data_IF_052053580244
#
_entry.id   IF_052053580244
#
_cell.length_a   1.000
_cell.length_b   1.000
_cell.length_c   1.000
_cell.angle_alpha   90.00
_cell.angle_beta   90.00
_cell.angle_gamma   90.00
#
_symmetry.space_group_name_H-M   'P 1'
#
loop_
_entity.id
_entity.type
_entity.pdbx_description
1 polymer ?
#
# COMPACT_ATOMS: atom_id res chain seq x y z
N UNK A 1 -30.36 1.45 -6.08
CA UNK A 1 -29.51 1.30 -7.47
C UNK A 1 -28.74 0.03 -6.97
N UNK A 2 -28.70 -0.89 -8.16
CA UNK A 2 -28.28 -2.24 -8.48
C UNK A 2 -26.31 -1.93 -8.19
N UNK A 3 -26.05 -3.14 -7.79
CA UNK A 3 -24.42 -3.19 -7.39
C UNK A 3 -23.68 -3.03 -8.89
N UNK A 4 -24.65 -3.47 -10.13
CA UNK A 4 -24.12 -3.77 -11.31
C UNK A 4 -23.92 -2.01 -12.08
N UNK A 5 -24.61 -1.43 -11.59
CA UNK A 5 -24.99 0.14 -11.95
C UNK A 5 -23.88 1.24 -11.66
N UNK A 6 -23.41 0.87 -10.37
CA UNK A 6 -22.10 1.38 -9.34
C UNK A 6 -21.44 0.82 -9.83
N UNK A 7 -20.73 0.03 -10.02
CA UNK A 7 -19.71 -0.68 -10.90
C UNK A 7 -18.95 -0.14 -12.17
N UNK A 8 -20.19 0.53 -13.14
CA UNK A 8 -20.53 0.60 -14.65
C UNK A 8 -19.70 2.02 -14.60
N UNK A 9 -20.49 3.10 -13.62
CA UNK A 9 -20.28 3.99 -13.46
C UNK A 9 -18.36 4.57 -12.67
N UNK A 10 -18.25 3.36 -11.81
CA UNK A 10 -17.16 3.69 -10.92
C UNK A 10 -16.09 3.09 -11.80
N UNK A 11 -16.01 2.09 -12.89
CA UNK A 11 -14.90 1.91 -14.26
C UNK A 11 -14.46 3.01 -14.65
N UNK A 12 -15.06 4.20 -14.93
CA UNK A 12 -13.97 5.38 -15.14
C UNK A 12 -13.28 5.52 -14.63
N UNK A 13 -11.81 6.17 -15.17
CA UNK A 13 -10.56 6.13 -14.07
C UNK A 13 -10.75 7.14 -13.48
N UNK A 14 -10.12 7.30 -12.05
CA UNK A 14 -10.08 8.04 -11.01
C UNK A 14 -8.80 8.90 -11.47
N UNK A 15 -9.38 10.22 -10.99
CA UNK A 15 -8.13 11.19 -11.36
C UNK A 15 -7.67 12.04 -9.95
N UNK A 16 -6.41 12.19 -9.87
CA UNK A 16 -6.01 12.68 -8.49
C UNK A 16 -4.62 13.78 -8.15
N UNK A 17 -4.53 15.01 -7.89
CA UNK A 17 -3.63 15.66 -7.65
C UNK A 17 -2.34 15.04 -6.80
N UNK A 18 -0.77 15.22 -7.45
CA UNK A 18 0.24 15.07 -6.51
C UNK A 18 0.50 16.00 -5.62
N UNK A 19 0.22 15.89 -4.22
CA UNK A 19 0.78 17.01 -3.87
C UNK A 19 1.79 16.48 -2.63
N UNK A 20 2.79 16.85 -2.53
CA UNK A 20 4.01 16.37 -1.31
C UNK A 20 4.15 14.74 -2.13
N UNK A 21 3.95 13.95 -0.94
CA UNK A 21 3.79 12.35 -1.15
C UNK A 21 2.54 11.99 -0.85
N UNK A 22 1.66 12.89 -1.50
CA UNK A 22 -0.04 12.08 -1.53
C UNK A 22 -0.57 12.18 -2.95
N UNK A 23 -1.09 11.52 -3.37
CA UNK A 23 -1.86 11.91 -4.68
C UNK A 23 -3.70 12.20 -4.19
N UNK A 24 -4.50 13.21 -4.19
CA UNK A 24 -5.54 13.56 -3.31
C UNK A 24 -7.03 13.27 -4.46
N UNK A 25 -7.57 12.61 -4.42
CA UNK A 25 -8.78 12.35 -5.16
C UNK A 25 -10.19 13.65 -4.24
N UNK A 26 -10.24 14.17 -5.09
CA UNK A 26 -11.49 15.17 -4.96
C UNK A 26 -12.90 14.80 -5.33
N UNK A 27 -13.01 13.61 -6.63
CA UNK A 27 -14.16 13.21 -6.60
C UNK A 27 -14.79 12.55 -5.47
N UNK A 28 -16.31 12.64 -4.95
CA UNK A 28 -16.78 11.92 -4.02
C UNK A 28 -17.37 10.86 -4.59
N UNK A 29 -17.35 10.45 -6.11
CA UNK A 29 -17.80 8.87 -6.19
C UNK A 29 -16.52 7.90 -6.36
N UNK A 30 -15.81 8.77 -6.74
CA UNK A 30 -14.73 7.58 -6.85
C UNK A 30 -13.68 7.33 -5.41
N UNK A 31 -14.35 8.50 -4.54
CA UNK A 31 -13.49 8.19 -2.77
C UNK A 31 -14.77 7.11 -2.10
N UNK A 32 -15.77 6.96 -2.78
CA UNK A 32 -16.42 5.68 -2.11
C UNK A 32 -16.40 4.14 -3.13
N UNK A 33 -15.41 4.33 -3.77
CA UNK A 33 -15.11 3.03 -4.84
C UNK A 33 -13.83 3.02 -4.08
N UNK A 34 -13.08 3.54 -4.10
CA UNK A 34 -11.75 3.49 -3.58
C UNK A 34 -11.83 3.03 -2.18
N UNK A 35 -12.56 3.38 -1.31
CA UNK A 35 -13.28 2.88 0.32
C UNK A 35 -13.25 1.81 0.35
N UNK A 36 -14.34 1.27 -0.94
CA UNK A 36 -15.07 -0.37 -1.12
C UNK A 36 -13.33 -0.86 -1.07
N UNK A 37 -12.66 -0.75 -1.61
CA UNK A 37 -11.34 -1.81 -2.15
C UNK A 37 -10.07 -1.39 -0.85
N UNK A 38 -10.62 -0.61 0.14
CA UNK A 38 -9.40 0.26 0.80
C UNK A 38 -8.07 0.32 0.52
N UNK A 39 -8.23 1.32 -0.17
CA UNK A 39 -7.02 1.99 -0.75
C UNK A 39 -7.55 3.99 0.19
N UNK A 40 -6.26 4.12 -0.14
CA UNK A 40 -6.23 5.40 1.13
C UNK A 40 -7.15 5.61 2.12
N UNK A 41 -6.38 6.78 2.81
CA UNK A 41 -7.72 7.32 3.74
C UNK A 41 -8.11 8.83 3.37
N UNK A 42 -9.39 8.60 3.82
CA UNK A 42 -10.18 10.22 3.73
C UNK A 42 -9.52 11.55 4.84
N UNK A 43 -9.18 12.51 3.96
CA UNK A 43 -8.71 13.49 4.83
C UNK A 43 -9.95 14.93 4.45
N UNK A 44 -9.39 16.20 5.05
CA UNK A 44 -10.41 17.16 4.38
C UNK A 44 -10.51 17.74 3.50
N UNK A 45 -9.75 17.59 2.33
CA UNK A 45 -8.78 17.66 0.87
C UNK A 45 -9.46 16.62 0.23
N UNK A 46 -10.42 15.56 0.49
CA UNK A 46 -10.48 14.17 0.38
C UNK A 46 -9.81 12.99 -0.04
N UNK A 47 -10.28 11.99 -0.70
CA UNK A 47 -9.08 11.27 -0.26
C UNK A 47 -7.80 10.61 -0.88
N UNK A 48 -6.66 10.39 0.33
CA UNK A 48 -5.47 10.19 -0.17
C UNK A 48 -4.62 8.86 -0.33
N UNK A 49 -4.18 9.21 -1.45
CA UNK A 49 -3.64 7.93 -1.77
C UNK A 49 -1.76 7.83 -1.07
N UNK A 50 -0.93 7.29 -0.70
CA UNK A 50 0.59 7.37 -0.90
C UNK A 50 0.58 6.59 -2.41
N UNK A 51 2.05 7.40 -2.48
CA UNK A 51 2.95 6.92 -3.98
C UNK A 51 2.68 5.63 -3.75
N UNK A 52 3.03 4.49 -3.22
CA UNK A 52 2.78 2.85 -3.51
C UNK A 52 1.42 2.86 -3.87
N UNK A 53 0.20 2.99 -3.20
CA UNK A 53 -1.70 2.93 -3.61
C UNK A 53 -1.34 3.29 -4.94
N UNK A 54 -0.87 4.55 -5.16
CA UNK A 54 -1.02 6.04 -6.36
C UNK A 54 -0.72 4.78 -7.59
N UNK A 55 0.73 4.30 -7.35
CA UNK A 55 1.55 3.88 -8.72
C UNK A 55 0.80 2.26 -8.85
N UNK A 56 0.28 1.71 -7.74
CA UNK A 56 -0.34 0.22 -7.95
C UNK A 56 -1.89 0.47 -9.10
N UNK A 57 -2.50 1.94 -8.80
CA UNK A 57 -3.78 2.28 -9.64
C UNK A 57 -3.49 2.61 -10.87
N UNK A 58 -1.89 3.35 -11.34
CA UNK A 58 -1.87 3.99 -12.23
C UNK A 58 -1.23 2.47 -12.90
N UNK A 59 -0.78 1.81 -12.83
CA UNK A 59 -0.37 0.49 -13.60
C UNK A 59 -1.56 -0.53 -13.70
N UNK A 60 -2.28 0.00 -12.41
CA UNK A 60 -3.70 -1.48 -13.11
C UNK A 60 -4.44 -0.16 -14.08
N UNK A 61 -4.20 1.07 -14.67
CA UNK A 61 -4.83 2.01 -15.74
C UNK A 61 -6.39 2.61 -14.84
N UNK A 62 -5.95 2.49 -13.30
CA UNK A 62 -7.71 2.65 -12.71
C UNK A 62 -7.09 4.45 -11.97
N UNK A 63 -5.82 5.33 -12.54
CA UNK A 63 -6.03 6.29 -11.74
C UNK A 63 -5.20 7.03 -12.43
N UNK A 64 -5.23 8.34 -12.67
CA UNK A 64 -4.50 9.58 -13.51
C UNK A 64 -4.00 10.65 -12.22
N UNK A 65 -2.61 10.52 -12.75
CA UNK A 65 -2.21 11.53 -11.43
C UNK A 65 -2.08 12.72 -12.41
N UNK A 66 -2.00 13.98 -11.57
CA UNK A 66 -1.38 15.04 -12.33
C UNK A 66 -1.01 15.90 -11.31
N UNK A 67 -0.03 16.94 -11.67
CA UNK A 67 0.33 17.89 -10.91
C UNK A 67 0.16 19.48 -11.10
N UNK A 68 0.33 20.16 -10.52
CA UNK A 68 0.05 22.11 -10.75
C UNK A 68 1.38 22.50 -10.65
N UNK A 69 1.74 22.99 -11.65
CA UNK A 69 3.51 23.75 -12.06
C UNK A 69 2.65 25.07 -12.76
N UNK A 70 3.58 25.88 -12.37
CA UNK A 70 3.47 27.25 -12.62
C UNK A 70 1.91 27.50 -13.26
N UNK A 71 0.85 27.11 -12.50
CA UNK A 71 -0.32 27.53 -12.61
C UNK A 71 -1.20 26.54 -13.32
N UNK A 72 -0.17 25.33 -13.94
CA UNK A 72 -0.81 24.47 -15.40
C UNK A 72 -0.74 22.88 -15.06
N UNK A 73 -1.93 22.24 -14.94
CA UNK A 73 -2.39 20.90 -14.85
C UNK A 73 -1.44 20.06 -15.36
N UNK A 74 -0.16 19.46 -15.03
CA UNK A 74 0.12 17.90 -16.04
C UNK A 74 0.34 16.71 -15.50
N UNK A 75 -0.17 16.06 -16.49
CA UNK A 75 -1.07 14.55 -15.93
C UNK A 75 0.93 13.87 -16.21
N UNK A 76 1.25 12.81 -14.84
CA UNK A 76 1.95 12.22 -14.95
C UNK A 76 2.25 11.19 -16.02
N UNK A 77 3.09 10.76 -16.36
CA UNK A 77 3.42 9.65 -17.10
C UNK A 77 3.87 8.27 -15.94
N UNK A 78 3.27 7.30 -16.21
CA UNK A 78 3.47 6.06 -15.25
C UNK A 78 5.58 6.00 -14.54
N UNK A 79 6.44 6.17 -16.07
CA UNK A 79 7.70 6.06 -15.48
C UNK A 79 8.00 7.35 -14.72
N UNK A 80 7.59 8.64 -15.15
CA UNK A 80 7.80 9.86 -14.30
C UNK A 80 8.07 9.75 -12.83
N UNK A 81 5.97 9.33 -12.48
CA UNK A 81 5.65 8.62 -11.00
C UNK A 81 6.12 7.67 -10.64
N UNK A 82 7.10 7.01 -10.88
CA UNK A 82 7.76 5.88 -10.38
C UNK A 82 8.95 6.51 -9.80
N UNK A 83 9.70 7.53 -10.62
CA UNK A 83 11.34 8.24 -10.35
C UNK A 83 10.37 9.22 -8.96
N UNK A 84 9.79 9.38 -9.08
CA UNK A 84 8.91 10.75 -7.85
C UNK A 84 8.64 9.31 -6.57
N UNK A 85 8.65 8.05 -6.66
CA UNK A 85 8.24 7.22 -6.25
C UNK A 85 10.12 7.29 -4.87
N UNK A 86 10.91 6.81 -6.19
CA UNK A 86 11.98 6.28 -5.69
C UNK A 86 12.92 7.41 -5.25
N UNK A 87 12.32 8.44 -5.25
CA UNK A 87 13.04 9.82 -5.12
C UNK A 87 12.56 10.50 -3.35
N UNK A 88 11.46 9.62 -3.36
CA UNK A 88 10.75 10.41 -2.09
C UNK A 88 10.45 9.49 -0.81
N UNK A 89 10.67 8.22 -1.35
CA UNK A 89 10.05 6.57 -0.27
C UNK A 89 11.56 5.77 -0.51
N UNK A 90 12.17 5.74 0.92
CA UNK A 90 13.49 4.58 0.70
C UNK A 90 12.56 2.98 0.57
N UNK A 91 13.32 2.61 -0.41
CA UNK A 91 12.99 1.08 -1.19
C UNK A 91 12.09 1.03 -1.55
N UNK A 92 11.13 1.98 -1.95
CA UNK A 92 10.46 2.04 -3.15
C UNK A 92 9.83 1.21 -4.31
N UNK A 93 10.86 0.85 -4.80
CA UNK A 93 10.84 -0.58 -5.82
C UNK A 93 9.93 -1.60 -5.03
N UNK A 94 10.87 -2.11 -3.69
CA UNK A 94 10.72 -3.47 -3.12
C UNK A 94 9.14 -2.84 -2.68
N UNK A 95 9.11 -1.99 -1.50
CA UNK A 95 7.68 -1.78 -1.25
C UNK A 95 6.44 -1.81 -2.24
N UNK A 96 6.50 -1.55 -3.62
CA UNK A 96 5.71 -1.88 -4.59
C UNK A 96 5.35 -3.30 -4.77
N UNK A 97 6.57 -3.83 -5.24
CA UNK A 97 6.54 -5.08 -5.67
C UNK A 97 5.64 -5.76 -4.93
N UNK A 98 6.07 -5.27 -2.84
CA UNK A 98 5.66 -6.41 -2.44
C UNK A 98 4.04 -5.96 -2.16
N UNK A 99 3.48 -4.71 -2.09
CA UNK A 99 2.44 -4.11 -2.62
C UNK A 99 1.35 -5.20 -3.27
N UNK A 100 1.59 -5.09 -4.75
CA UNK A 100 0.91 -5.68 -5.70
C UNK A 100 1.22 -6.93 -5.72
N UNK A 101 2.14 -7.71 -5.13
CA UNK A 101 1.97 -9.02 -5.22
C UNK A 101 1.05 -9.61 -4.08
N UNK A 102 0.54 -9.05 -2.61
CA UNK A 102 -0.27 -8.94 -1.87
C UNK A 102 -1.63 -8.50 -2.80
N UNK A 103 -1.61 -7.69 -3.08
CA UNK A 103 -3.01 -6.88 -3.37
C UNK A 103 -3.27 -8.01 -4.54
N UNK A 104 -2.82 -8.80 -5.52
CA UNK A 104 -2.67 -9.70 -6.30
C UNK A 104 -3.06 -10.97 -5.87
N UNK A 105 -2.81 -11.61 -4.88
CA UNK A 105 -3.23 -12.53 -3.84
C UNK A 105 -4.72 -12.38 -2.92
N UNK A 106 -5.37 -11.16 -3.29
CA UNK A 106 -7.08 -10.84 -2.50
C UNK A 106 -6.42 -10.23 -1.46
N UNK A 107 -5.33 -10.16 -0.95
CA UNK A 107 -5.26 -9.47 0.92
C UNK A 107 -5.77 -7.70 -0.03
N UNK A 108 -6.30 -7.17 1.64
CA UNK A 108 -6.31 -5.59 1.50
C UNK A 108 -4.86 -5.83 2.39
N UNK A 109 -4.41 -4.57 1.74
CA UNK A 109 -2.77 -3.87 1.86
C UNK A 109 -3.04 -2.48 2.34
N UNK A 110 -2.62 -1.99 3.72
CA UNK A 110 -2.55 -1.37 4.28
C UNK A 110 -1.45 -0.23 5.29
N UNK A 111 -1.21 1.01 5.15
CA UNK A 111 -0.25 0.80 5.80
C UNK A 111 0.04 0.35 7.27
N UNK A 112 1.50 0.27 7.60
CA UNK A 112 1.57 -0.87 8.63
C UNK A 112 2.66 -0.13 9.91
N UNK A 113 2.53 1.12 9.69
CA UNK A 113 3.37 1.91 10.48
C UNK A 113 2.97 1.90 11.78
N UNK A 114 1.85 2.08 12.57
CA UNK A 114 0.99 2.12 13.54
C UNK A 114 1.44 0.70 13.95
N UNK A 115 2.07 -0.19 13.51
CA UNK A 115 2.24 -1.56 13.66
C UNK A 115 3.97 -2.04 13.90
N UNK A 116 4.22 -1.39 13.72
CA UNK A 116 6.01 -0.69 12.84
C UNK A 116 6.51 -1.96 12.20
N UNK A 117 5.49 -1.96 11.40
CA UNK A 117 5.60 -2.65 9.93
C UNK A 117 5.47 -1.79 8.77
N UNK A 118 6.26 -2.30 7.43
CA UNK A 118 5.54 -1.83 6.44
C UNK A 118 4.07 -1.51 5.50
N UNK A 119 3.81 -2.74 5.71
CA UNK A 119 2.10 -2.86 5.74
C UNK A 119 1.46 -3.45 6.91
N UNK A 120 0.32 -3.53 7.23
CA UNK A 120 -1.14 -4.26 7.71
C UNK A 120 -1.43 -5.17 6.54
N UNK A 121 -1.96 -6.18 6.60
CA UNK A 121 -2.86 -6.75 5.62
C UNK A 121 -3.65 -7.87 6.24
N UNK A 122 -5.40 -7.89 5.67
CA UNK A 122 -5.89 -8.54 5.89
C UNK A 122 -6.57 -9.43 5.17
N UNK A 123 -6.63 -10.94 5.41
CA UNK A 123 -6.98 -12.17 4.21
C UNK A 123 -8.45 -11.43 3.68
N UNK A 124 -8.52 -12.18 2.88
CA UNK A 124 -9.91 -12.77 2.16
C UNK A 124 -11.00 -13.00 3.09
N UNK A 125 -11.89 -11.33 3.07
CA UNK A 125 -12.95 -12.19 3.94
C UNK A 125 -13.09 -11.49 5.04
N UNK A 126 -11.76 -10.80 5.34
CA UNK A 126 -11.58 -10.19 6.62
C UNK A 126 -11.62 -8.77 6.54
N UNK A 127 -11.63 -7.87 7.31
CA UNK A 127 -11.46 -6.27 6.75
C UNK A 127 -11.43 -5.77 8.52
N UNK A 128 -10.87 -4.39 8.10
CA UNK A 128 -10.29 -3.22 9.51
C UNK A 128 -11.83 -2.96 10.22
N UNK A 129 -12.73 -3.14 9.33
CA UNK A 129 -14.46 -3.79 10.30
C UNK A 129 -14.83 -4.60 11.03
N UNK A 130 -13.80 -5.53 11.15
CA UNK A 130 -14.29 -7.35 11.30
C UNK A 130 -13.26 -7.63 12.61
N UNK A 131 -12.25 -6.63 12.46
CA UNK A 131 -11.03 -6.59 13.55
C UNK A 131 -9.74 -6.54 13.06
N UNK A 132 -8.52 -7.10 14.04
CA UNK A 132 -7.38 -6.80 13.94
C UNK A 132 -6.67 -7.09 12.82
N UNK A 133 -5.90 -6.30 12.11
CA UNK A 133 -4.90 -7.35 10.90
C UNK A 133 -4.16 -8.70 11.05
N UNK A 134 -4.33 -9.90 10.05
CA UNK A 134 -3.71 -11.08 10.22
C UNK A 134 -2.86 -10.52 10.45
N UNK A 135 -1.92 -9.96 9.58
CA UNK A 135 -0.37 -10.48 9.55
C UNK A 135 0.17 -8.32 9.52
N UNK A 136 1.32 -8.42 9.98
CA UNK A 136 1.95 -7.00 10.18
C UNK A 136 3.31 -7.49 8.91
N UNK A 137 3.84 -7.03 7.79
CA UNK A 137 4.54 -6.73 6.73
C UNK A 137 5.31 -6.62 6.90
N UNK A 138 6.58 -6.79 7.12
CA UNK A 138 7.98 -6.21 6.88
C UNK A 138 8.86 -6.35 5.76
N UNK A 139 9.07 -5.46 5.36
CA UNK A 139 9.85 -5.84 3.52
C UNK A 139 11.33 -5.54 3.75
N UNK A 140 11.84 -6.28 3.20
CA UNK A 140 13.26 -6.49 3.24
C UNK A 140 13.79 -7.07 1.98
N UNK A 141 15.26 -6.30 1.30
CA UNK A 141 15.52 -6.64 0.81
C UNK A 141 17.04 -7.84 0.90
N UNK A 142 17.06 -8.72 0.15
CA UNK A 142 18.27 -10.15 0.39
C UNK A 142 19.75 -9.07 0.27
N UNK A 143 20.13 -8.21 0.29
CA UNK A 143 21.26 -7.54 0.18
C UNK A 143 21.16 -6.70 1.73
N UNK A 144 20.06 -6.60 1.82
CA UNK A 144 20.45 -5.41 3.03
C UNK A 144 20.87 -6.66 4.69
N UNK A 145 21.33 -6.58 4.90
CA UNK A 145 22.17 -6.93 6.16
C UNK A 145 21.11 -6.57 7.64
N UNK A 146 20.65 -7.55 7.80
CA UNK A 146 19.65 -7.92 9.22
C UNK A 146 20.11 -8.34 10.19
N UNK A 147 20.06 -7.01 11.71
CA UNK A 147 20.98 -7.40 13.20
C UNK A 147 19.86 -8.51 14.07
N UNK A 148 20.10 -9.57 14.29
CA UNK A 148 19.82 -10.40 15.44
C UNK A 148 18.69 -9.38 16.56
N UNK A 149 18.90 -7.79 16.82
CA UNK A 149 18.68 -6.77 17.72
C UNK A 149 17.17 -6.59 16.90
N UNK A 150 17.19 -6.65 15.19
CA UNK A 150 15.93 -6.11 15.11
C UNK A 150 14.89 -7.32 14.84
N UNK A 151 15.42 -8.07 14.76
CA UNK A 151 14.53 -9.72 14.78
C UNK A 151 13.64 -9.50 16.30
N UNK A 152 14.76 -9.69 17.08
CA UNK A 152 13.91 -9.77 18.48
C UNK A 152 13.04 -8.53 18.98
N UNK A 153 13.83 -7.47 18.38
CA UNK A 153 12.79 -6.28 18.50
C UNK A 153 11.23 -6.31 17.70
N UNK A 154 11.25 -6.94 16.63
CA UNK A 154 10.05 -6.91 15.86
C UNK A 154 9.38 -8.43 16.77
N UNK A 155 9.71 -9.25 16.81
CA UNK A 155 9.00 -10.26 17.76
C UNK A 155 7.96 -10.01 18.87
N UNK A 156 8.84 -8.90 19.50
CA UNK A 156 8.46 -8.35 20.55
C UNK A 156 6.89 -7.82 20.46
N UNK A 157 7.07 -6.29 19.18
CA UNK A 157 6.50 -5.73 18.87
C UNK A 157 4.79 -6.58 18.66
N UNK A 158 5.48 -7.69 17.74
CA UNK A 158 3.97 -8.13 17.36
C UNK A 158 3.25 -9.42 18.44
N UNK A 159 3.88 -9.70 19.50
CA UNK A 159 3.35 -10.49 20.50
C UNK A 159 1.96 -9.26 21.29
N UNK A 160 2.13 -8.20 21.18
CA UNK A 160 1.89 -6.99 21.52
C UNK A 160 -0.10 -6.33 20.74
N UNK A 161 0.04 -6.71 19.09
CA UNK A 161 -0.39 -6.38 18.45
C UNK A 161 -1.23 -7.68 17.92
N UNK A 162 -1.10 -8.73 18.63
CA UNK A 162 -2.23 -9.78 18.72
C UNK A 162 -1.90 -10.23 16.53
N UNK A 163 -0.90 -9.40 15.70
CA UNK A 163 -0.82 -9.79 14.83
C UNK A 163 0.28 -10.54 14.06
N UNK A 164 0.60 -11.51 13.51
CA UNK A 164 1.66 -12.18 12.85
C UNK A 164 2.63 -11.62 12.49
N UNK A 165 4.06 -11.45 12.51
CA UNK A 165 5.18 -10.98 11.69
C UNK A 165 5.31 -11.74 10.36
N UNK A 166 5.21 -10.97 9.43
CA UNK A 166 5.35 -11.58 7.73
C UNK A 166 6.78 -10.82 7.33
N UNK A 167 7.89 -11.13 7.53
CA UNK A 167 9.24 -11.09 6.33
C UNK A 167 9.40 -11.05 4.91
N UNK A 168 9.20 -9.83 4.34
CA UNK A 168 8.97 -10.13 2.74
C UNK A 168 10.21 -9.94 2.05
N UNK A 169 10.93 -10.84 2.19
CA UNK A 169 12.24 -10.69 1.38
C UNK A 169 12.40 -10.65 -0.09
N UNK A 170 12.36 -9.47 -0.84
CA UNK A 170 12.74 -9.15 -1.93
C UNK A 170 14.22 -9.56 -2.57
N UNK A 171 14.10 -10.64 -3.33
CA UNK A 171 15.53 -11.23 -4.03
C UNK A 171 16.08 -10.35 -5.23
N UNK A 172 17.32 -10.49 -5.32
CA UNK A 172 18.41 -10.10 -6.24
C UNK A 172 17.62 -10.39 -7.49
N UNK A 173 16.74 -11.46 -7.98
CA UNK A 173 16.34 -11.85 -8.99
C UNK A 173 14.34 -11.59 -9.33
N UNK A 174 14.03 -10.88 -7.80
CA UNK A 174 12.85 -10.17 -7.80
C UNK A 174 11.79 -11.03 -7.54
N UNK A 175 12.12 -11.92 -7.33
CA UNK A 175 11.28 -13.17 -6.52
C UNK A 175 11.00 -12.21 -5.31
N UNK A 176 9.79 -12.83 -4.38
CA UNK A 176 9.41 -12.52 -3.05
C UNK A 176 9.58 -13.52 -2.54
N UNK A 177 9.67 -13.82 -1.54
CA UNK A 177 9.74 -14.75 0.06
C UNK A 177 8.83 -14.33 1.27
N UNK A 178 8.75 -15.17 1.80
CA UNK A 178 7.59 -14.52 2.65
C UNK A 178 8.36 -15.63 4.27
N UNK A 179 8.30 -14.98 4.97
CA UNK A 179 9.06 -16.02 6.54
C UNK A 179 8.41 -15.45 7.51
N UNK A 180 7.76 -15.94 7.87
CA UNK A 180 6.82 -15.74 9.65
C UNK A 180 7.88 -16.09 10.36
N UNK A 181 7.64 -14.43 11.00
CA UNK A 181 8.99 -14.64 12.78
C UNK A 181 7.64 -14.74 14.09
N UNK A 182 7.99 -15.89 14.38
CA UNK A 182 7.23 -16.43 15.97
C UNK A 182 8.38 -16.77 17.15
N UNK A 183 8.14 -15.53 18.23
CA UNK A 183 8.40 -15.92 19.18
C UNK A 183 7.75 -17.42 19.90
N UNK A 184 8.88 -18.28 20.07
CA UNK A 184 8.35 -19.54 21.38
C UNK A 184 9.43 -19.55 22.31
N UNK A 185 8.93 -19.88 23.38
CA UNK A 185 9.20 -20.00 24.48
C UNK A 185 9.27 -21.61 24.17
N UNK A 186 10.58 -22.28 24.23
CA UNK A 186 10.31 -23.82 24.56
C UNK A 186 10.59 -24.39 26.50
#
# INVERSE_FOLDING_TARGET
MSEKAFDAASARKSRGELIENRVIIRDPEKNLYLEKRFYGSLSELGRELNLIESTHLMLRDLLVVFQVKNGKEQNLTIDGFVKIGEERVDDFLSLLKVYINLREKGFIVMSGLELGGDFKIYERGSSPAKGYPNYTVRVLKEENALKLSDLSSWSRGTSATKTTLLMAIVTRNDLIRYYELNYRRL
#
